data_IF_387203213619
#
_entry.id   IF_387203213619
#
_cell.length_a   1.000
_cell.length_b   1.000
_cell.length_c   1.000
_cell.angle_alpha   90.00
_cell.angle_beta   90.00
_cell.angle_gamma   90.00
#
_symmetry.space_group_name_H-M   'P 1'
#
loop_
_entity.id
_entity.type
_entity.pdbx_description
1 polymer ?
#
# COMPACT_ATOMS: atom_id res chain seq x y z
N UNK A 1 3.51 -24.52 -0.81
CA UNK A 1 2.80 -24.75 0.17
C UNK A 1 3.74 -23.22 1.08
N UNK A 2 3.44 -22.73 1.68
CA UNK A 2 3.73 -21.19 2.35
C UNK A 2 4.98 -20.93 3.01
N UNK A 3 6.18 -20.76 2.21
CA UNK A 3 7.38 -20.32 2.79
C UNK A 3 7.28 -18.80 3.61
N UNK A 4 6.62 -18.49 4.13
CA UNK A 4 6.11 -17.36 4.76
C UNK A 4 6.53 -17.21 6.14
N UNK A 5 7.15 -17.83 6.58
CA UNK A 5 7.87 -18.05 8.20
C UNK A 5 9.53 -17.76 8.17
N UNK A 6 10.03 -17.10 6.67
CA UNK A 6 11.14 -16.75 6.84
C UNK A 6 12.00 -15.30 6.49
N UNK A 7 10.37 -14.37 6.65
CA UNK A 7 10.59 -13.11 6.07
C UNK A 7 11.14 -12.14 7.18
N UNK A 8 10.76 -12.53 9.02
CA UNK A 8 11.09 -11.54 9.48
C UNK A 8 12.27 -11.91 10.52
N UNK A 9 13.03 -12.65 9.91
CA UNK A 9 14.27 -13.27 11.16
C UNK A 9 15.06 -11.97 11.14
N UNK A 10 15.24 -11.45 11.95
CA UNK A 10 16.60 -9.91 11.88
C UNK A 10 17.75 -11.08 12.09
N UNK A 11 18.52 -10.79 12.10
CA UNK A 11 19.85 -11.42 12.51
C UNK A 11 19.86 -10.34 13.70
N UNK A 12 21.24 -11.11 14.65
CA UNK A 12 21.01 -10.55 15.88
C UNK A 12 22.39 -10.96 16.24
N UNK A 13 23.62 -10.16 17.01
CA UNK A 13 24.24 -10.15 17.24
C UNK A 13 25.82 -10.35 16.58
N UNK A 14 25.91 -12.02 16.90
CA UNK A 14 26.88 -13.16 16.38
C UNK A 14 26.78 -13.10 14.92
N UNK A 15 25.25 -13.19 14.74
CA UNK A 15 24.88 -13.47 13.54
C UNK A 15 25.43 -12.92 12.29
N UNK A 16 25.80 -11.30 12.65
CA UNK A 16 25.98 -10.08 11.81
C UNK A 16 27.15 -10.32 11.14
N UNK A 17 27.95 -10.48 10.39
CA UNK A 17 29.22 -10.42 9.84
C UNK A 17 29.62 -10.07 9.20
N UNK A 18 29.38 -8.36 8.82
CA UNK A 18 29.58 -7.08 8.53
C UNK A 18 30.51 -6.57 9.10
N UNK A 19 31.95 -6.18 8.32
CA UNK A 19 33.12 -5.27 9.32
C UNK A 19 32.19 -4.03 10.31
N UNK A 20 31.62 -2.85 9.67
CA UNK A 20 31.03 -1.94 9.73
C UNK A 20 29.58 -1.73 10.05
N UNK A 21 28.94 -1.26 10.96
CA UNK A 21 27.55 -0.89 11.29
C UNK A 21 26.82 0.13 11.65
N UNK A 22 26.01 1.44 11.06
CA UNK A 22 25.64 2.16 11.56
C UNK A 22 24.47 1.76 12.88
N UNK A 23 25.06 2.23 13.62
CA UNK A 23 24.18 2.11 15.28
C UNK A 23 23.15 2.77 15.48
N UNK A 24 21.65 2.58 15.55
CA UNK A 24 21.01 3.59 16.56
C UNK A 24 20.38 2.77 17.52
N UNK A 25 19.89 3.97 18.05
CA UNK A 25 19.09 3.50 19.66
C UNK A 25 18.49 4.59 20.75
N UNK A 26 17.89 4.45 21.57
CA UNK A 26 17.12 5.27 21.92
C UNK A 26 17.73 6.30 23.26
N UNK A 27 18.85 5.81 22.82
CA UNK A 27 19.88 6.53 24.19
C UNK A 27 21.43 6.67 23.37
N UNK A 28 21.32 6.54 21.79
CA UNK A 28 22.29 6.30 21.27
C UNK A 28 22.55 7.03 20.25
N UNK A 29 23.46 7.99 19.75
CA UNK A 29 23.57 8.97 18.51
C UNK A 29 23.81 7.77 17.55
N UNK A 30 23.39 8.16 16.21
CA UNK A 30 23.43 7.99 14.96
C UNK A 30 24.92 7.46 14.55
N UNK A 31 26.02 6.46 14.52
CA UNK A 31 27.42 6.53 14.39
C UNK A 31 27.51 5.24 13.67
N UNK A 32 28.60 5.72 12.39
CA UNK A 32 28.86 4.31 11.98
C UNK A 32 30.20 3.75 13.09
N UNK A 33 30.20 2.47 13.27
CA UNK A 33 31.17 1.75 13.95
C UNK A 33 31.28 0.67 13.51
N UNK A 34 32.67 0.29 13.86
CA UNK A 34 33.07 -1.57 13.56
C UNK A 34 32.25 -2.46 14.41
N UNK A 35 31.12 -3.42 14.12
CA UNK A 35 30.65 -4.48 14.60
C UNK A 35 30.67 -4.88 15.53
N UNK A 36 32.13 -5.22 15.76
CA UNK A 36 32.96 -5.58 17.32
C UNK A 36 32.57 -4.82 18.52
N UNK A 37 32.52 -3.61 18.30
CA UNK A 37 32.67 -2.30 19.04
C UNK A 37 30.74 -2.10 19.44
N UNK A 38 30.10 -2.36 18.18
CA UNK A 38 28.70 -2.52 18.39
C UNK A 38 28.48 -3.31 18.95
N UNK A 39 28.62 -4.53 19.70
CA UNK A 39 28.32 -5.96 20.19
C UNK A 39 28.47 -5.42 21.59
N UNK A 40 29.92 -4.50 21.93
CA UNK A 40 30.44 -5.14 23.16
C UNK A 40 29.58 -3.61 23.58
N UNK A 41 28.71 -2.70 22.74
CA UNK A 41 27.80 -1.53 22.89
C UNK A 41 26.96 -2.06 24.14
N UNK A 42 26.18 -3.12 23.29
CA UNK A 42 25.10 -3.94 23.49
C UNK A 42 25.15 -5.05 24.79
N UNK A 43 26.08 -5.85 24.65
CA UNK A 43 26.75 -6.32 25.85
C UNK A 43 26.66 -5.33 27.37
N UNK A 44 27.48 -4.34 27.18
CA UNK A 44 27.30 -3.38 28.64
C UNK A 44 25.90 -2.79 28.84
N UNK A 45 25.30 -2.35 27.97
CA UNK A 45 23.64 -2.06 28.38
C UNK A 45 22.57 -3.25 29.15
N UNK A 46 23.11 -4.71 28.47
CA UNK A 46 22.40 -5.91 28.87
C UNK A 46 21.46 -6.23 27.77
N UNK A 47 21.76 -6.13 26.41
CA UNK A 47 20.41 -5.61 25.59
C UNK A 47 21.91 -6.22 23.74
N UNK A 48 20.58 -6.52 23.16
CA UNK A 48 21.18 -7.44 21.54
C UNK A 48 21.24 -6.36 20.47
N UNK A 49 21.89 -6.66 20.05
CA UNK A 49 22.11 -5.84 18.93
C UNK A 49 21.31 -6.23 17.68
N UNK A 50 20.42 -5.64 16.99
CA UNK A 50 19.64 -6.41 15.87
C UNK A 50 19.98 -5.41 14.61
N UNK A 51 19.88 -6.97 13.56
CA UNK A 51 20.03 -5.90 12.46
C UNK A 51 18.53 -5.26 11.32
N UNK A 52 18.20 -3.93 11.67
CA UNK A 52 17.13 -3.97 11.19
C UNK A 52 16.93 -3.41 9.41
N UNK A 53 17.74 -3.43 8.95
CA UNK A 53 18.03 -2.44 7.48
C UNK A 53 19.43 -3.06 7.49
N UNK A 54 19.11 -4.51 6.47
CA UNK A 54 20.51 -5.16 5.93
C UNK A 54 20.99 -4.56 4.58
N UNK A 55 19.82 -4.23 3.81
CA UNK A 55 20.30 -3.31 2.34
C UNK A 55 20.79 -1.89 2.67
N UNK A 56 21.00 -1.33 3.56
CA UNK A 56 22.05 -0.02 3.53
C UNK A 56 23.58 -0.46 3.48
N UNK A 57 24.12 0.86 3.41
CA UNK A 57 25.50 1.19 3.33
C UNK A 57 26.44 2.23 4.51
N UNK A 58 27.14 2.21 5.28
CA UNK A 58 26.45 0.16 6.15
C UNK A 58 25.40 0.08 6.42
N UNK A 59 25.18 -1.42 7.15
CA UNK A 59 24.27 -1.92 7.30
C UNK A 59 23.51 -1.23 8.54
N UNK A 60 22.14 -0.87 8.97
CA UNK A 60 21.64 -0.55 9.77
C UNK A 60 20.98 -1.34 11.33
N UNK A 61 21.85 -1.49 12.13
CA UNK A 61 21.80 -1.88 13.40
C UNK A 61 21.09 -1.53 14.76
N UNK A 62 19.94 -1.82 15.40
CA UNK A 62 19.52 -1.31 16.57
C UNK A 62 19.91 -2.10 17.72
N UNK A 63 20.43 -1.15 18.83
CA UNK A 63 20.69 -1.99 20.30
C UNK A 63 19.59 -1.91 21.10
N UNK A 64 19.06 -3.20 21.35
CA UNK A 64 17.35 -2.85 22.01
C UNK A 64 17.13 -4.57 22.65
N UNK A 65 16.16 -4.61 23.44
CA UNK A 65 15.53 -5.97 23.55
C UNK A 65 15.16 -6.75 22.43
N UNK A 66 15.58 -7.65 22.14
CA UNK A 66 15.03 -8.54 21.05
C UNK A 66 13.78 -9.49 21.25
N UNK A 67 13.46 -9.93 22.43
CA UNK A 67 12.50 -10.40 23.19
C UNK A 67 11.25 -9.02 23.11
N UNK A 68 11.33 -7.90 23.76
CA UNK A 68 10.32 -7.14 23.53
C UNK A 68 10.47 -6.00 22.48
N UNK A 69 10.99 -6.53 21.58
CA UNK A 69 10.88 -6.17 20.28
C UNK A 69 10.00 -6.79 18.83
N UNK A 70 10.56 -7.96 19.01
CA UNK A 70 9.44 -9.16 18.67
C UNK A 70 8.03 -8.99 19.25
N UNK A 71 7.94 -8.61 20.30
CA UNK A 71 6.42 -8.50 21.02
C UNK A 71 5.22 -7.65 20.13
N UNK A 72 6.13 -6.10 20.56
CA UNK A 72 5.65 -5.04 19.82
C UNK A 72 5.47 -5.20 18.52
N UNK A 73 6.36 -5.54 17.78
CA UNK A 73 6.37 -5.76 16.34
C UNK A 73 4.98 -7.02 15.84
N UNK A 74 5.02 -7.75 16.96
CA UNK A 74 3.92 -8.68 16.56
C UNK A 74 2.65 -8.01 16.93
N UNK A 75 2.43 -6.98 17.79
CA UNK A 75 1.39 -6.34 18.51
C UNK A 75 0.77 -5.43 17.68
N UNK A 76 1.64 -4.30 16.62
CA UNK A 76 1.81 -3.65 15.84
C UNK A 76 0.90 -4.29 14.39
N UNK A 77 1.86 -5.59 14.12
CA UNK A 77 1.05 -6.20 12.82
C UNK A 77 -0.39 -6.58 12.83
N UNK A 78 -0.51 -6.92 14.26
CA UNK A 78 -1.81 -7.69 14.43
C UNK A 78 -2.58 -6.09 14.59
N UNK A 79 -2.56 -5.13 14.73
CA UNK A 79 -3.72 -4.09 15.37
C UNK A 79 -3.71 -3.58 13.21
N UNK A 80 -2.33 -3.78 12.72
CA UNK A 80 -2.66 -3.34 11.43
C UNK A 80 -3.42 -4.26 10.78
N UNK A 81 -3.44 -5.96 10.79
CA UNK A 81 -4.20 -6.58 10.14
C UNK A 81 -5.50 -6.17 11.03
N UNK A 82 -5.69 -5.88 12.09
CA UNK A 82 -7.11 -5.78 12.68
C UNK A 82 -7.86 -4.47 11.88
N UNK A 83 -7.20 -3.31 11.63
CA UNK A 83 -7.46 -1.82 10.98
C UNK A 83 -7.42 -2.34 9.27
N UNK A 84 -7.08 -3.08 8.84
CA UNK A 84 -7.30 -3.48 7.39
C UNK A 84 -8.79 -3.79 7.41
N UNK A 85 -9.54 -3.10 6.61
CA UNK A 85 -10.87 -3.52 6.39
C UNK A 85 -10.77 -4.47 5.40
N UNK A 86 -11.71 -5.63 5.46
CA UNK A 86 -11.50 -6.60 4.80
C UNK A 86 -12.93 -6.30 4.00
N UNK A 87 -12.54 -6.37 2.50
CA UNK A 87 -13.31 -5.94 1.46
C UNK A 87 -14.21 -7.41 1.25
N UNK A 88 -14.88 -8.11 1.26
CA UNK A 88 -15.65 -9.66 1.28
C UNK A 88 -16.08 -9.04 -0.45
N UNK A 89 -16.87 -10.50 -0.73
CA UNK A 89 -17.63 -10.90 -2.01
C UNK A 89 -18.58 -10.73 -1.67
N UNK A 90 -19.59 -10.40 -1.35
CA UNK A 90 -21.04 -10.74 -1.05
C UNK A 90 -21.95 -11.02 -2.38
N UNK A 91 -22.49 -12.37 -2.23
CA UNK A 91 -23.50 -12.94 -3.42
C UNK A 91 -24.95 -12.84 -3.36
N UNK A 92 -25.33 -12.36 -4.79
CA UNK A 92 -26.59 -11.92 -4.77
C UNK A 92 -27.72 -12.92 -5.84
N UNK A 93 -28.09 -13.92 -5.37
CA UNK A 93 -29.05 -14.90 -6.13
C UNK A 93 -30.39 -14.40 -7.00
N UNK A 94 -30.46 -14.17 -8.19
CA UNK A 94 -31.59 -14.08 -9.14
C UNK A 94 -32.25 -15.12 -9.41
N UNK A 95 -33.67 -15.60 -9.43
CA UNK A 95 -33.87 -16.53 -10.76
C UNK A 95 -34.24 -15.53 -11.98
N UNK A 96 -34.36 -16.80 -13.30
CA UNK A 96 -34.94 -16.57 -14.47
C UNK A 96 -36.51 -15.96 -14.00
N UNK A 97 -37.30 -15.77 -13.48
CA UNK A 97 -38.45 -15.14 -12.77
C UNK A 97 -38.43 -14.73 -11.76
N UNK A 98 -37.50 -13.86 -11.47
CA UNK A 98 -37.43 -13.00 -10.28
C UNK A 98 -38.84 -12.08 -10.71
N UNK A 99 -39.89 -12.10 -8.97
CA UNK A 99 -40.93 -11.01 -8.80
C UNK A 99 -40.60 -9.67 -8.26
N UNK A 100 -41.04 -8.79 -8.57
CA UNK A 100 -40.61 -7.40 -7.98
C UNK A 100 -40.60 -7.33 -6.71
N UNK A 101 -41.25 -8.06 -5.45
CA UNK A 101 -41.06 -7.79 -4.36
C UNK A 101 -39.47 -8.58 -3.68
N UNK A 102 -39.29 -9.76 -4.68
CA UNK A 102 -38.13 -10.12 -4.88
C UNK A 102 -37.04 -9.55 -5.27
N UNK A 103 -37.08 -8.67 -6.12
CA UNK A 103 -36.17 -7.83 -6.67
C UNK A 103 -35.61 -6.98 -5.51
N UNK A 104 -36.75 -6.00 -5.29
CA UNK A 104 -37.04 -4.70 -4.49
C UNK A 104 -35.94 -5.08 -2.86
N UNK A 105 -36.39 -6.60 -2.42
CA UNK A 105 -35.57 -6.96 -1.42
C UNK A 105 -34.47 -7.02 -1.22
N UNK A 106 -33.85 -7.54 -2.62
CA UNK A 106 -32.23 -7.93 -2.97
C UNK A 106 -31.63 -6.77 -3.60
N UNK A 107 -32.33 -5.70 -3.79
CA UNK A 107 -31.78 -4.19 -4.30
C UNK A 107 -31.27 -3.80 -2.81
N UNK A 108 -31.98 -3.27 -1.90
CA UNK A 108 -31.71 -3.05 -0.94
C UNK A 108 -30.73 -3.81 0.26
N UNK A 109 -30.29 -5.21 0.01
CA UNK A 109 -29.33 -5.91 0.58
C UNK A 109 -28.01 -5.35 -0.18
N UNK A 110 -27.83 -5.20 -2.03
CA UNK A 110 -27.07 -4.81 -2.54
C UNK A 110 -26.61 -3.16 -2.18
N UNK A 111 -27.78 -2.49 -1.81
CA UNK A 111 -27.53 -0.81 -1.36
C UNK A 111 -26.28 -1.41 0.10
N UNK A 112 -26.87 -1.75 0.70
CA UNK A 112 -26.04 -1.86 2.38
C UNK A 112 -24.66 -2.54 2.11
N UNK A 113 -24.56 -3.58 1.37
CA UNK A 113 -22.87 -4.42 0.74
C UNK A 113 -22.31 -3.48 0.30
N UNK A 114 -22.65 -2.52 -0.83
CA UNK A 114 -21.99 -1.71 -1.68
C UNK A 114 -21.82 -0.42 -0.38
N UNK A 115 -22.60 -0.14 0.50
CA UNK A 115 -22.55 1.16 1.51
C UNK A 115 -21.70 0.76 2.34
N UNK A 116 -21.30 -0.61 2.83
CA UNK A 116 -20.12 -1.08 3.66
C UNK A 116 -18.84 -1.40 3.59
N UNK A 117 -18.66 -1.31 1.90
CA UNK A 117 -17.35 -1.10 1.13
C UNK A 117 -16.96 -2.61 0.65
N UNK A 118 -18.17 -3.57 1.00
CA UNK A 118 -18.06 -4.78 -0.10
C UNK A 118 -18.43 -4.82 -0.88
N UNK A 119 -18.03 -5.89 -2.12
CA UNK A 119 -17.99 -5.91 -3.59
C UNK A 119 -19.12 -7.12 -3.45
N UNK A 120 -20.23 -7.06 -4.64
CA UNK A 120 -21.52 -7.50 -4.69
C UNK A 120 -21.18 -8.28 -6.15
N UNK A 121 -21.79 -9.95 -6.01
CA UNK A 121 -21.00 -10.62 -7.08
C UNK A 121 -22.77 -10.98 -7.26
N UNK A 122 -24.04 -10.24 -8.43
CA UNK A 122 -24.91 -10.97 -8.13
C UNK A 122 -25.28 -11.73 -9.50
N UNK A 123 -25.75 -12.67 -9.83
CA UNK A 123 -26.18 -13.85 -10.36
C UNK A 123 -27.31 -14.37 -10.86
N UNK A 124 -27.65 -14.55 -12.19
CA UNK A 124 -28.91 -15.53 -12.41
C UNK A 124 -28.56 -16.86 -12.59
N UNK A 125 -29.77 -17.95 -11.81
CA UNK A 125 -29.22 -19.27 -11.88
C UNK A 125 -30.22 -19.68 -13.05
N UNK A 126 -29.97 -20.43 -14.47
CA UNK A 126 -30.32 -21.39 -15.21
C UNK A 126 -30.53 -22.71 -14.77
N UNK A 127 -31.49 -23.23 -14.66
CA UNK A 127 -32.49 -24.28 -14.52
C UNK A 127 -32.89 -25.14 -15.85
N UNK A 128 -32.15 -25.95 -15.93
CA UNK A 128 -32.38 -26.77 -17.35
C UNK A 128 -32.79 -26.00 -18.71
N UNK A 129 -34.29 -25.77 -18.72
CA UNK A 129 -34.76 -25.42 -19.94
C UNK A 129 -34.99 -23.75 -19.74
N UNK A 130 -34.74 -23.32 -18.56
CA UNK A 130 -34.55 -21.70 -18.18
C UNK A 130 -33.64 -21.05 -19.23
N UNK A 131 -32.65 -21.37 -19.45
CA UNK A 131 -31.73 -21.10 -20.11
C UNK A 131 -31.83 -20.07 -21.56
N UNK A 132 -33.17 -20.72 -22.09
CA UNK A 132 -33.79 -20.22 -23.39
C UNK A 132 -34.44 -18.28 -22.82
N UNK A 133 -33.98 -18.44 -21.95
CA UNK A 133 -34.41 -16.89 -20.57
C UNK A 133 -33.50 -15.91 -20.36
N UNK A 134 -32.07 -16.50 -21.20
CA UNK A 134 -30.85 -15.79 -21.30
C UNK A 134 -31.04 -14.28 -21.21
N UNK A 135 -31.75 -13.60 -21.87
CA UNK A 135 -32.05 -12.60 -22.66
C UNK A 135 -32.49 -11.36 -21.31
N UNK A 136 -33.95 -12.12 -20.85
CA UNK A 136 -34.64 -11.65 -19.62
C UNK A 136 -33.09 -11.57 -18.31
N UNK A 137 -32.70 -13.32 -17.83
CA UNK A 137 -31.71 -12.31 -17.00
C UNK A 137 -30.54 -11.23 -17.20
N UNK A 138 -30.33 -11.17 -18.72
CA UNK A 138 -29.03 -10.31 -18.75
C UNK A 138 -30.04 -8.96 -18.71
N UNK A 139 -31.24 -8.69 -19.11
CA UNK A 139 -31.47 -7.18 -18.79
C UNK A 139 -32.15 -7.56 -17.30
N UNK A 140 -32.63 -8.22 -16.40
CA UNK A 140 -32.51 -8.12 -15.10
C UNK A 140 -31.37 -7.52 -14.01
N UNK A 141 -30.07 -8.10 -14.65
CA UNK A 141 -29.10 -7.94 -14.29
C UNK A 141 -28.60 -6.33 -14.67
N UNK A 142 -28.80 -6.02 -15.86
CA UNK A 142 -28.58 -4.33 -16.72
C UNK A 142 -28.83 -3.62 -15.47
N UNK A 143 -30.88 -3.88 -15.14
CA UNK A 143 -31.26 -3.18 -14.20
C UNK A 143 -31.07 -2.97 -13.11
N UNK A 144 -30.83 -3.88 -12.63
CA UNK A 144 -30.00 -4.16 -11.19
C UNK A 144 -28.77 -3.12 -10.96
N UNK A 145 -27.73 -2.77 -12.09
CA UNK A 145 -26.87 -2.65 -12.13
C UNK A 145 -26.90 -1.21 -12.07
N UNK A 146 -28.31 -0.67 -12.73
CA UNK A 146 -28.51 0.52 -12.99
C UNK A 146 -29.23 1.20 -11.86
N UNK A 147 -29.90 0.30 -11.53
CA UNK A 147 -29.98 0.93 -10.01
C UNK A 147 -29.47 1.54 -8.88
N UNK A 148 -28.22 0.74 -9.06
CA UNK A 148 -27.36 0.37 -8.30
C UNK A 148 -26.04 1.51 -8.91
N UNK A 149 -26.12 2.16 -9.78
CA UNK A 149 -24.66 3.39 -10.25
C UNK A 149 -24.69 3.96 -9.04
N UNK A 150 -25.81 4.71 -8.14
CA UNK A 150 -25.02 5.75 -7.16
C UNK A 150 -24.12 5.09 -6.30
N UNK A 151 -24.45 3.63 -5.78
CA UNK A 151 -23.51 3.13 -4.85
C UNK A 151 -22.55 2.35 -5.42
N UNK A 152 -22.54 2.03 -6.52
CA UNK A 152 -21.47 0.83 -7.23
C UNK A 152 -21.51 0.98 -8.85
N UNK A 153 -19.91 0.75 -9.31
CA UNK A 153 -19.39 0.91 -10.27
C UNK A 153 -19.40 -0.73 -10.76
N UNK A 154 -20.25 -1.09 -12.46
CA UNK A 154 -19.63 -2.07 -12.77
C UNK A 154 -18.63 -2.38 -13.05
N UNK A 155 -17.72 -3.89 -12.76
CA UNK A 155 -16.69 -3.84 -13.10
C UNK A 155 -16.66 -4.57 -14.15
N UNK A 156 -17.12 -5.61 -14.77
CA UNK A 156 -17.29 -6.46 -16.15
C UNK A 156 -18.93 -6.50 -16.13
N UNK A 157 -19.57 -6.08 -17.45
CA UNK A 157 -20.72 -6.32 -18.47
C UNK A 157 -21.29 -8.33 -17.91
N UNK A 158 -22.32 -8.15 -17.78
CA UNK A 158 -23.09 -9.63 -17.57
C UNK A 158 -22.38 -10.79 -18.57
N UNK A 159 -21.52 -11.47 -17.76
CA UNK A 159 -21.28 -12.83 -18.67
C UNK A 159 -22.02 -14.01 -18.23
N UNK A 160 -21.96 -14.88 -19.04
CA UNK A 160 -22.45 -15.97 -19.22
C UNK A 160 -21.51 -17.21 -18.71
N UNK A 161 -21.13 -17.73 -17.60
CA UNK A 161 -20.60 -18.28 -17.07
C UNK A 161 -21.62 -20.01 -16.80
N UNK A 162 -21.54 -20.80 -17.46
CA UNK A 162 -22.01 -22.07 -17.96
C UNK A 162 -23.63 -22.03 -17.75
N UNK A 163 -24.11 -22.33 -16.18
CA UNK A 163 -25.82 -22.56 -15.96
C UNK A 163 -26.18 -21.03 -15.07
N UNK A 164 -25.06 -20.05 -14.84
CA UNK A 164 -24.91 -18.89 -14.57
C UNK A 164 -24.65 -17.75 -14.90
N UNK A 165 -25.22 -16.79 -15.25
CA UNK A 165 -25.27 -15.52 -15.79
C UNK A 165 -24.63 -14.42 -14.92
N UNK A 166 -23.54 -14.05 -14.91
CA UNK A 166 -22.96 -13.28 -13.78
C UNK A 166 -22.51 -11.93 -13.80
N UNK A 167 -22.69 -10.99 -12.93
CA UNK A 167 -22.19 -9.66 -12.83
C UNK A 167 -21.51 -8.85 -11.94
N UNK A 168 -20.52 -8.35 -11.50
CA UNK A 168 -19.87 -7.94 -10.77
C UNK A 168 -19.68 -6.68 -10.48
N UNK A 169 -19.99 -6.00 -8.95
CA UNK A 169 -20.18 -4.43 -9.20
C UNK A 169 -18.96 -4.36 -7.95
N UNK A 170 -18.57 -3.13 -8.01
CA UNK A 170 -17.44 -2.30 -6.91
C UNK A 170 -18.12 -1.39 -6.14
N UNK A 171 -17.42 -1.35 -5.05
CA UNK A 171 -18.08 0.00 -3.91
C UNK A 171 -17.92 0.93 -4.97
N UNK A 172 -19.03 2.55 -5.22
CA UNK A 172 -18.13 3.54 -5.69
C UNK A 172 -17.75 3.58 -4.16
N UNK A 173 -16.13 4.81 -4.00
CA UNK A 173 -16.11 5.00 -2.67
C UNK A 173 -16.85 6.01 -2.41
N UNK A 174 -17.75 5.93 -1.32
CA UNK A 174 -17.78 6.72 -0.03
C UNK A 174 -16.61 7.29 -0.01
N UNK A 175 -17.05 8.91 -0.28
CA UNK A 175 -15.99 9.70 0.46
C UNK A 175 -16.04 9.90 2.00
N UNK A 176 -15.78 8.61 2.16
CA UNK A 176 -14.64 8.41 3.97
C UNK A 176 -13.97 9.50 3.81
N UNK A 177 -13.97 10.53 4.69
CA UNK A 177 -12.79 11.53 4.51
C UNK A 177 -11.69 11.08 4.98
N UNK A 178 -10.84 10.94 4.10
CA UNK A 178 -9.48 10.38 4.02
C UNK A 178 -8.83 11.23 5.38
N UNK A 179 -8.08 10.85 6.10
CA UNK A 179 -8.13 12.25 7.30
C UNK A 179 -6.67 13.04 6.50
N UNK A 180 -7.19 13.82 6.10
CA UNK A 180 -6.15 14.85 5.16
C UNK A 180 -5.60 15.84 6.75
N UNK A 181 -5.16 14.59 7.31
CA UNK A 181 -4.03 15.47 8.40
C UNK A 181 -2.57 15.22 8.07
N UNK A 182 -1.45 15.48 7.90
CA UNK A 182 0.17 15.51 7.68
C UNK A 182 0.34 15.07 5.75
N UNK A 183 0.00 16.06 5.46
CA UNK A 183 0.42 16.35 3.88
C UNK A 183 0.57 17.74 4.22
N UNK A 184 0.93 18.80 4.72
CA UNK A 184 0.85 19.89 4.73
C UNK A 184 2.32 20.49 5.76
N UNK A 185 2.95 19.74 6.71
CA UNK A 185 3.89 19.88 7.17
C UNK A 185 5.48 19.74 6.36
N UNK A 186 5.52 19.42 5.16
CA UNK A 186 6.53 19.07 4.70
C UNK A 186 6.65 20.12 3.04
N UNK A 187 6.25 20.80 3.16
CA UNK A 187 6.69 22.40 1.89
C UNK A 187 6.91 23.61 2.51
N UNK A 188 7.57 23.40 3.30
CA UNK A 188 8.61 25.09 3.97
C UNK A 188 9.51 24.72 4.11
N UNK A 189 10.35 23.74 3.79
CA UNK A 189 11.82 23.74 3.60
C UNK A 189 12.74 23.36 2.17
N UNK A 190 11.75 24.12 1.62
CA UNK A 190 12.71 24.10 0.02
C UNK A 190 13.03 25.43 -0.77
N UNK A 191 12.78 26.26 -0.33
CA UNK A 191 12.97 27.14 -1.27
C UNK A 191 13.96 28.38 -0.43
N UNK A 192 14.99 28.06 -0.08
CA UNK A 192 16.14 28.48 -0.13
C UNK A 192 17.46 28.05 -0.20
N UNK A 193 17.89 27.48 -1.76
CA UNK A 193 19.33 27.63 -2.12
C UNK A 193 19.33 27.17 -3.88
N UNK A 194 19.02 28.65 -4.06
CA UNK A 194 18.80 29.07 -5.50
C UNK A 194 20.80 29.35 -5.49
N UNK A 195 21.92 28.37 -6.33
CA UNK A 195 23.30 28.69 -6.85
C UNK A 195 23.23 30.29 -7.29
N UNK A 196 24.51 30.61 -6.88
CA UNK A 196 24.93 31.92 -7.18
C UNK A 196 25.55 31.90 -8.71
N UNK A 197 24.60 32.55 -9.60
CA UNK A 197 25.30 32.45 -11.08
C UNK A 197 26.56 33.31 -11.76
N UNK A 198 27.28 32.50 -12.22
CA UNK A 198 28.38 32.97 -13.10
C UNK A 198 28.02 33.96 -13.57
N UNK A 199 28.86 35.59 -13.61
CA UNK A 199 29.19 36.47 -14.37
C UNK A 199 30.32 36.13 -15.13
N UNK A 200 29.86 36.15 -16.77
CA UNK A 200 30.63 36.37 -17.64
C UNK A 200 32.38 36.78 -17.66
N UNK A 201 33.24 36.06 -17.76
CA UNK A 201 34.08 36.96 -18.11
C UNK A 201 34.89 37.69 -19.09
N UNK A 202 35.19 38.69 -19.14
CA UNK A 202 35.42 39.97 -19.45
C UNK A 202 36.45 39.81 -20.43
N UNK A 203 36.90 39.44 -21.71
CA UNK A 203 38.15 39.30 -22.15
C UNK A 203 39.02 40.92 -22.33
N UNK A 204 40.08 40.42 -21.95
CA UNK A 204 41.20 42.27 -21.85
C UNK A 204 41.61 41.79 -22.85
N UNK A 205 41.68 42.68 -23.94
CA UNK A 205 42.60 42.96 -24.93
C UNK A 205 44.03 44.02 -24.25
N UNK A 206 45.03 43.38 -24.39
CA UNK A 206 46.65 43.92 -23.86
C UNK A 206 47.34 43.99 -24.91
N UNK A 207 47.76 45.19 -24.77
CA UNK A 207 48.55 45.79 -26.17
C UNK A 207 49.78 45.05 -27.03
N UNK A 208 49.44 45.29 -28.57
CA UNK A 208 50.26 44.52 -29.12
C UNK A 208 51.41 45.73 -28.96
N UNK A 209 52.37 45.22 -28.44
CA UNK A 209 54.32 45.40 -29.01
C UNK A 209 54.74 45.24 -29.92
N UNK A 210 55.09 45.06 -31.12
CA UNK A 210 56.27 44.77 -32.16
C UNK A 210 56.43 46.16 -32.76
N UNK A 211 57.50 47.08 -32.53
CA UNK A 211 58.23 48.02 -32.99
C UNK A 211 58.71 47.84 -34.69
N UNK A 212 58.58 48.45 -35.12
CA UNK A 212 59.36 48.64 -36.93
C UNK A 212 59.58 50.16 -37.40
N UNK A 213 60.74 50.90 -37.42
CA UNK A 213 60.87 52.05 -38.30
C UNK A 213 60.31 53.19 -38.64
N UNK A 214 61.66 54.10 -38.43
CA UNK A 214 61.64 55.54 -39.44
C UNK A 214 61.17 56.59 -38.05
#
# INVERSE_FOLDING_TARGET
MKNDKKKLQYRINRQIRVPEVRIVGDDIESQVIATRQALQLAEQKGLDLVEISPNAQPPVCRIIDYSKFLYQQKKHQKELKAKQVKIEVKEIRFGPQTDEHDYDFKLKHAKEFLSDGNKVKAYVFFRGRSILFKEQGEVLLLRFANDLEEYGKVEQMPVLEGKRMIIFLTPKKTATPKPAEKAEASASFKEERKAPQQKAKKEYAGPKVEGEDF
#
